data_IF_215601958313
#
_entry.id   IF_215601958313
#
_cell.length_a   1.000
_cell.length_b   1.000
_cell.length_c   1.000
_cell.angle_alpha   90.00
_cell.angle_beta   90.00
_cell.angle_gamma   90.00
#
_symmetry.space_group_name_H-M   'P 1'
#
loop_
_entity.id
_entity.type
_entity.pdbx_description
1 polymer ?
#
# COMPACT_ATOMS: atom_id res chain seq x y z
N UNK A 1 -9.79 -2.03 -6.86
CA UNK A 1 -8.34 -2.26 -7.82
C UNK A 1 -7.86 -0.79 -7.88
N UNK A 2 -6.84 -0.26 -7.35
CA UNK A 2 -6.18 0.52 -7.89
C UNK A 2 -5.11 0.31 -9.58
N UNK A 3 -5.75 1.19 -10.53
CA UNK A 3 -4.88 1.19 -11.61
C UNK A 3 -4.30 2.57 -11.94
N UNK A 4 -3.75 2.79 -12.49
CA UNK A 4 -3.05 4.15 -12.70
C UNK A 4 -1.69 3.57 -14.14
N UNK A 5 -1.65 4.47 -15.24
CA UNK A 5 -0.42 4.32 -15.85
C UNK A 5 0.17 4.60 -15.59
N UNK A 6 0.97 5.40 -14.69
CA UNK A 6 1.89 5.36 -13.88
C UNK A 6 2.20 4.56 -12.56
N UNK A 7 2.66 2.93 -12.58
CA UNK A 7 2.49 2.47 -11.36
C UNK A 7 4.08 2.60 -10.46
N UNK A 8 5.19 2.70 -11.82
CA UNK A 8 6.51 3.54 -10.66
C UNK A 8 6.02 4.63 -9.99
N UNK A 9 5.63 5.48 -10.18
CA UNK A 9 5.12 6.42 -8.87
C UNK A 9 5.19 6.27 -7.77
N UNK A 10 4.07 5.56 -7.75
CA UNK A 10 3.83 4.30 -6.28
C UNK A 10 5.14 3.74 -5.57
N UNK A 11 5.20 4.03 -4.23
CA UNK A 11 6.19 3.49 -3.28
C UNK A 11 5.68 2.92 -2.66
N UNK A 12 5.88 1.50 -2.07
CA UNK A 12 5.66 1.17 -0.57
C UNK A 12 6.51 1.10 0.42
N UNK A 13 6.59 2.00 1.32
CA UNK A 13 7.71 2.62 1.92
C UNK A 13 7.44 1.51 4.00
N UNK A 14 8.66 0.85 3.74
CA UNK A 14 8.64 0.14 5.22
C UNK A 14 8.42 0.93 5.94
N UNK A 15 8.17 0.57 7.34
CA UNK A 15 7.69 1.32 8.75
C UNK A 15 6.89 0.29 9.93
N UNK A 16 6.56 1.35 10.78
CA UNK A 16 6.04 0.72 12.16
C UNK A 16 4.33 1.73 12.00
N UNK A 17 3.32 1.33 13.35
CA UNK A 17 2.04 1.90 12.75
C UNK A 17 2.44 3.36 13.64
N UNK A 18 3.58 3.19 14.75
CA UNK A 18 3.78 4.66 15.66
C UNK A 18 4.69 5.54 14.72
N UNK A 19 5.22 5.10 13.40
CA UNK A 19 5.94 5.81 12.45
C UNK A 19 4.98 6.17 11.32
N UNK A 20 3.96 5.82 10.98
CA UNK A 20 3.46 6.14 9.90
C UNK A 20 3.19 7.91 9.87
N UNK A 21 2.77 8.46 11.08
CA UNK A 21 2.22 10.00 11.01
C UNK A 21 3.64 10.61 10.73
N UNK A 22 4.70 10.31 11.27
CA UNK A 22 5.84 10.76 11.09
C UNK A 22 6.66 10.51 9.61
N UNK A 23 5.92 9.86 8.23
CA UNK A 23 6.68 10.01 7.14
C UNK A 23 5.97 11.17 6.47
N UNK A 24 7.08 12.13 7.14
CA UNK A 24 6.54 13.22 6.25
C UNK A 24 7.71 13.56 4.69
N UNK A 25 7.05 14.41 3.76
CA UNK A 25 7.62 14.59 2.59
C UNK A 25 7.08 13.28 1.58
N UNK A 26 6.29 12.24 1.85
CA UNK A 26 5.91 11.12 1.60
C UNK A 26 4.17 11.76 1.17
N UNK A 27 4.08 11.63 -0.18
CA UNK A 27 2.30 11.69 -0.13
C UNK A 27 1.53 10.24 0.37
N UNK A 28 0.88 10.05 0.94
CA UNK A 28 0.32 8.83 1.36
C UNK A 28 -0.65 8.41 0.26
N UNK A 29 -1.12 7.61 0.45
CA UNK A 29 -2.57 7.45 -0.17
C UNK A 29 -4.00 6.67 0.63
N UNK A 30 -4.33 7.91 0.39
CA UNK A 30 -5.56 7.91 1.28
C UNK A 30 -6.64 6.37 0.42
N UNK A 31 -6.88 5.57 0.80
CA UNK A 31 -7.54 4.39 0.80
C UNK A 31 -9.04 4.28 1.13
N UNK A 32 -9.42 5.12 2.07
CA UNK A 32 -10.70 5.08 2.79
C UNK A 32 -11.14 6.38 2.94
N UNK A 33 -12.93 6.43 3.68
CA UNK A 33 -12.66 7.65 5.13
C UNK A 33 -13.84 6.73 5.91
N UNK A 34 -13.49 6.77 7.38
CA UNK A 34 -14.23 6.72 8.39
C UNK A 34 -13.75 7.74 9.56
N UNK A 35 -15.24 8.37 9.89
CA UNK A 35 -15.77 9.81 10.87
C UNK A 35 -14.64 9.61 11.84
N UNK A 36 -14.18 10.88 11.89
CA UNK A 36 -12.71 10.98 12.85
C UNK A 36 -11.34 10.27 12.68
N UNK A 37 -10.92 9.62 11.23
CA UNK A 37 -9.95 8.95 11.32
C UNK A 37 -9.45 9.00 9.71
N UNK A 38 -8.73 9.00 9.09
CA UNK A 38 -7.76 8.89 7.57
C UNK A 38 -7.28 7.65 7.68
N UNK A 39 -8.04 6.68 6.68
CA UNK A 39 -7.43 5.33 5.99
C UNK A 39 -6.37 5.62 5.26
N UNK A 40 -5.61 5.29 4.98
CA UNK A 40 -4.59 4.70 4.15
C UNK A 40 -4.40 2.98 4.06
N UNK A 41 -3.61 2.69 2.64
CA UNK A 41 -3.31 1.61 2.39
C UNK A 41 -2.28 1.08 2.52
N UNK A 42 -1.92 -0.43 3.41
CA UNK A 42 -0.65 -1.13 4.05
C UNK A 42 -0.69 -2.46 3.62
N UNK A 43 0.10 -2.53 3.89
CA UNK A 43 0.70 -4.68 3.56
C UNK A 43 1.75 -4.64 4.48
N UNK A 44 1.06 -6.09 4.59
CA UNK A 44 2.79 -6.64 5.79
C UNK A 44 2.88 -8.20 5.30
N UNK A 45 3.80 -8.75 5.13
CA UNK A 45 4.07 -10.32 5.70
C UNK A 45 3.59 -10.92 6.84
N UNK A 46 2.86 -11.98 6.86
CA UNK A 46 1.75 -12.14 8.02
C UNK A 46 1.57 -13.84 7.62
N UNK A 47 2.11 -14.41 8.36
CA UNK A 47 1.42 -15.84 8.23
C UNK A 47 1.57 -16.70 6.79
N UNK A 48 2.48 -16.58 6.14
CA UNK A 48 3.39 -16.67 5.22
C UNK A 48 2.91 -15.97 3.83
N UNK A 49 2.31 -14.95 3.97
CA UNK A 49 1.51 -14.34 3.24
C UNK A 49 1.64 -13.05 3.13
N UNK A 50 1.94 -12.11 1.87
CA UNK A 50 1.70 -10.49 1.73
C UNK A 50 0.47 -10.20 2.08
N UNK A 51 -0.46 -10.26 2.73
CA UNK A 51 -1.48 -9.59 3.08
C UNK A 51 -1.92 -7.78 3.20
N UNK A 52 -2.95 -7.37 2.28
CA UNK A 52 -3.42 -6.38 1.84
C UNK A 52 -4.31 -5.85 3.13
N UNK A 53 -4.12 -4.38 3.32
CA UNK A 53 -5.50 -3.81 4.76
C UNK A 53 -5.05 -2.36 4.64
N UNK A 54 -5.94 -2.03 5.60
CA UNK A 54 -6.17 -0.67 6.08
C UNK A 54 -5.70 -0.31 7.20
N UNK A 55 -4.77 1.02 7.05
CA UNK A 55 -3.75 1.35 8.37
C UNK A 55 -4.71 2.60 8.68
N UNK A 56 -5.62 2.64 9.86
CA UNK A 56 -6.25 3.74 10.57
C UNK A 56 -5.99 4.54 11.30
N UNK A 57 -5.82 6.02 11.03
CA UNK A 57 -5.27 7.17 11.58
C UNK A 57 -5.92 8.11 12.43
N UNK A 58 -5.53 8.89 13.41
CA UNK A 58 -5.77 10.16 13.43
C UNK A 58 -4.64 11.41 12.82
N UNK A 59 -4.94 12.24 13.15
CA UNK A 59 -4.07 12.89 12.84
C UNK A 59 -3.00 13.23 13.29
N UNK A 60 -2.46 12.42 14.47
CA UNK A 60 -1.42 12.17 15.46
C UNK A 60 -0.88 11.08 15.55
N UNK A 61 -2.04 10.34 15.46
CA UNK A 61 -1.22 8.90 15.98
C UNK A 61 -2.20 7.45 14.85
N UNK A 62 -1.60 6.14 14.55
CA UNK A 62 -2.12 5.42 14.17
C UNK A 62 -2.84 4.47 15.10
N UNK A 63 -4.02 3.93 14.75
CA UNK A 63 -4.73 3.11 16.21
C UNK A 63 -4.80 2.20 15.95
N UNK A 64 -4.56 1.49 14.60
CA UNK A 64 -4.32 0.03 14.41
C UNK A 64 -3.49 -0.25 12.50
N UNK A 65 -3.29 -1.73 12.02
CA UNK A 65 -3.03 -1.79 11.09
C UNK A 65 -4.45 -3.43 10.44
N UNK A 66 -5.54 -3.16 9.62
CA UNK A 66 -6.59 -4.47 9.65
C UNK A 66 -6.22 -4.88 8.55
N UNK A 67 -6.01 -6.01 8.39
CA UNK A 67 -6.51 -6.84 7.39
C UNK A 67 -7.29 -7.78 7.16
N UNK A 68 -7.76 -8.90 5.81
CA UNK A 68 -8.81 -9.75 5.86
C UNK A 68 -7.88 -11.26 6.20
N UNK A 69 -8.49 -11.74 6.09
CA UNK A 69 -8.09 -13.66 6.64
C UNK A 69 -9.36 -14.57 6.63
N UNK A 70 -10.21 -15.25 5.66
CA UNK A 70 -10.51 -15.90 5.71
C UNK A 70 -12.01 -15.87 6.09
N UNK A 71 -12.26 -14.30 5.63
CA UNK A 71 -13.70 -13.74 5.76
C UNK A 71 -13.28 -12.62 7.24
N UNK A 72 -12.40 -13.09 8.16
CA UNK A 72 -12.58 -12.03 9.36
C UNK A 72 -11.58 -10.89 9.18
N UNK A 73 -11.96 -9.82 9.63
CA UNK A 73 -11.28 -8.80 9.67
C UNK A 73 -9.75 -9.30 10.87
N UNK A 74 -8.74 -9.03 10.76
CA UNK A 74 -7.45 -9.39 11.64
C UNK A 74 -6.42 -8.54 12.36
N UNK A 75 -6.68 -7.41 13.33
CA UNK A 75 -5.92 -6.38 13.95
C UNK A 75 -4.41 -6.69 14.25
N UNK A 76 -3.94 -6.00 13.89
CA UNK A 76 -2.40 -5.77 13.98
C UNK A 76 -1.66 -4.68 15.18
N UNK A 77 -1.10 -4.84 15.58
CA UNK A 77 -0.86 -3.85 16.87
C UNK A 77 0.84 -3.30 17.01
N UNK A 78 1.87 -4.79 16.75
CA UNK A 78 3.17 -5.03 16.61
C UNK A 78 3.80 -5.85 15.27
N UNK A 79 3.43 -4.84 13.97
CA UNK A 79 3.85 -4.89 12.89
C UNK A 79 4.64 -4.27 11.79
N UNK A 80 5.70 -4.58 11.03
CA UNK A 80 6.04 -4.25 10.22
C UNK A 80 5.65 -4.22 9.20
N UNK A 81 5.37 -2.99 8.92
CA UNK A 81 4.51 -2.88 7.09
C UNK A 81 4.72 -2.20 6.58
N UNK A 82 4.47 -2.02 5.21
CA UNK A 82 4.74 -1.20 4.27
C UNK A 82 3.29 -0.56 4.07
N UNK A 83 3.58 0.91 3.61
CA UNK A 83 2.61 2.24 3.63
C UNK A 83 3.12 2.82 2.07
N UNK A 84 1.52 2.97 1.29
CA UNK A 84 1.66 3.11 -0.11
C UNK A 84 1.62 4.29 -0.23
N UNK A 85 2.64 4.93 -1.10
CA UNK A 85 2.81 6.30 -0.77
C UNK A 85 3.13 6.33 -2.53
N UNK A 86 2.71 7.63 -3.29
CA UNK A 86 3.31 8.55 -3.65
C UNK A 86 4.23 9.13 -4.51
N UNK A 87 5.25 9.57 -5.27
CA UNK A 87 5.73 10.00 -5.44
C UNK A 87 5.97 10.67 -6.83
N UNK A 88 5.47 12.06 -6.50
CA UNK A 88 5.67 12.85 -8.51
C UNK A 88 6.38 12.98 -9.04
N UNK A 89 7.63 12.88 -8.43
CA UNK A 89 8.75 13.32 -9.32
C UNK A 89 9.54 11.97 -9.52
N UNK A 90 9.08 11.11 -8.77
CA UNK A 90 9.98 9.61 -9.50
C UNK A 90 9.94 9.96 -11.04
N UNK A 91 10.66 9.31 -11.59
CA UNK A 91 11.06 9.60 -12.86
C UNK A 91 10.29 8.38 -13.85
N UNK A 92 9.19 8.45 -14.94
CA UNK A 92 8.30 7.23 -15.77
C UNK A 92 9.50 7.37 -16.74
N UNK A 93 10.38 6.13 -16.38
CA UNK A 93 11.25 5.01 -17.64
C UNK A 93 10.26 5.22 -18.45
N UNK A 94 10.17 5.80 -19.86
CA UNK A 94 9.13 5.85 -21.42
C UNK A 94 9.61 4.37 -21.84
N UNK A 95 10.29 3.74 -21.33
CA UNK A 95 11.61 3.02 -22.74
C UNK A 95 10.64 1.45 -22.27
N UNK A 96 9.94 0.72 -21.41
CA UNK A 96 9.45 -0.31 -21.03
C UNK A 96 8.15 -0.44 -21.53
N UNK A 97 8.19 -0.68 -23.17
CA UNK A 97 7.11 -0.91 -23.40
C UNK A 97 6.75 -2.65 -23.32
N UNK A 98 6.05 -3.14 -22.06
CA UNK A 98 6.06 -4.72 -21.83
C UNK A 98 5.77 -5.32 -23.45
N UNK A 99 6.41 -5.98 -24.01
CA UNK A 99 6.47 -6.94 -25.03
C UNK A 99 5.16 -7.60 -24.69
N UNK A 100 4.40 -7.82 -24.75
CA UNK A 100 3.57 -9.15 -25.08
C UNK A 100 4.18 -10.20 -25.99
N UNK A 101 4.86 -10.98 -25.87
CA UNK A 101 5.28 -11.95 -26.59
C UNK A 101 3.96 -13.07 -26.81
N UNK A 102 3.54 -12.58 -27.66
CA UNK A 102 2.65 -13.65 -28.40
C UNK A 102 3.54 -15.32 -28.44
N UNK A 103 2.69 -15.49 -27.56
CA UNK A 103 3.18 -17.45 -27.51
C UNK A 103 2.24 -17.18 -28.78
N UNK A 104 2.78 -18.14 -30.03
CA UNK A 104 2.76 -18.47 -30.76
C UNK A 104 1.89 -20.15 -30.24
N UNK A 105 0.50 -20.05 -30.89
CA UNK A 105 0.06 -21.10 -30.78
C UNK A 105 0.47 -22.15 -32.21
N UNK A 106 1.60 -23.07 -32.15
CA UNK A 106 1.51 -23.45 -33.15
C UNK A 106 1.03 -24.90 -32.95
N UNK A 107 -0.28 -25.80 -33.72
CA UNK A 107 -0.39 -26.81 -33.64
C UNK A 107 0.37 -27.99 -33.31
#
# INVERSE_FOLDING_TARGET
>A
VLCTPYPQKFEWVSTTLNEVVGLYGKVKIIGGFQPGYITYIGRAFTAGETSMGKIICTEKQCVGFYTVRNGKEIHHTNVHLEILTYNADAEVSTNECFRIDKRLDNE
#
